data_IF_636551381617
#
_entry.id   IF_636551381617
#
_cell.length_a   1.000
_cell.length_b   1.000
_cell.length_c   1.000
_cell.angle_alpha   90.00
_cell.angle_beta   90.00
_cell.angle_gamma   90.00
#
_symmetry.space_group_name_H-M   'P 1'
#
loop_
_entity.id
_entity.type
_entity.pdbx_description
1 polymer ?
#
# COMPACT_ATOMS: atom_id res chain seq x y z
N UNK A 1 17.12 -12.85 23.19
CA UNK A 1 16.24 -11.83 23.91
C UNK A 1 15.78 -11.00 23.04
N UNK A 2 14.98 -11.13 21.99
CA UNK A 2 14.13 -10.00 21.13
C UNK A 2 13.16 -9.45 21.92
N UNK A 3 13.68 -8.50 22.34
CA UNK A 3 13.21 -7.14 22.75
C UNK A 3 12.84 -6.28 21.66
N UNK A 4 10.87 -6.83 21.37
CA UNK A 4 10.17 -6.13 20.58
C UNK A 4 10.05 -4.63 20.77
N UNK A 5 10.52 -4.20 20.21
CA UNK A 5 10.25 -1.84 20.38
C UNK A 5 9.05 -2.02 19.88
N UNK A 6 8.27 -1.70 21.03
CA UNK A 6 7.06 -1.64 20.68
C UNK A 6 7.31 0.53 20.56
N UNK A 7 7.04 0.22 18.96
CA UNK A 7 6.84 1.46 18.04
C UNK A 7 6.10 2.34 18.85
N UNK A 8 6.15 3.47 19.17
CA UNK A 8 5.41 4.62 20.00
C UNK A 8 4.44 4.85 18.35
N UNK A 9 3.14 5.41 18.53
CA UNK A 9 2.26 6.08 17.88
C UNK A 9 2.93 6.85 16.94
N UNK A 10 3.72 7.95 17.62
CA UNK A 10 4.60 9.21 16.64
C UNK A 10 5.14 9.07 15.78
N UNK A 11 5.88 7.60 16.08
CA UNK A 11 7.38 7.28 14.99
C UNK A 11 6.29 6.44 14.29
N UNK A 12 5.64 5.88 14.35
CA UNK A 12 4.85 5.30 13.21
C UNK A 12 4.43 6.24 12.12
N UNK A 13 3.50 7.49 12.78
CA UNK A 13 3.23 8.71 12.10
C UNK A 13 4.12 9.58 11.22
N UNK A 14 5.00 9.85 12.04
CA UNK A 14 6.56 10.54 11.11
C UNK A 14 7.58 9.57 10.18
N UNK A 15 7.72 8.36 10.18
CA UNK A 15 7.63 7.34 8.99
C UNK A 15 6.44 7.39 7.82
N UNK A 16 4.68 7.29 8.28
CA UNK A 16 4.08 7.61 7.38
C UNK A 16 4.33 9.03 6.50
N UNK A 17 4.35 9.99 7.12
CA UNK A 17 4.80 11.84 6.67
C UNK A 17 5.98 11.02 5.87
N UNK A 18 6.78 10.82 6.14
CA UNK A 18 8.23 10.71 5.13
C UNK A 18 8.01 10.13 4.04
N UNK A 19 7.10 9.10 3.74
CA UNK A 19 6.71 8.02 3.20
C UNK A 19 5.35 8.82 2.00
N UNK A 20 4.56 9.57 2.35
CA UNK A 20 3.38 10.64 1.71
C UNK A 20 3.79 11.63 1.46
N UNK A 21 4.74 12.58 2.53
CA UNK A 21 4.59 13.71 2.36
C UNK A 21 6.03 14.00 2.29
N UNK A 22 7.06 13.72 1.72
CA UNK A 22 8.51 14.36 2.27
C UNK A 22 9.23 15.83 2.81
N UNK A 23 8.47 16.23 2.56
CA UNK A 23 8.48 17.84 2.58
C UNK A 23 7.29 18.44 3.28
N UNK A 24 8.03 19.26 4.75
CA UNK A 24 7.16 20.15 5.61
C UNK A 24 5.97 20.68 5.69
N UNK A 25 4.93 20.65 5.29
CA UNK A 25 3.79 21.34 5.37
C UNK A 25 2.58 20.92 5.57
N UNK A 26 2.34 19.71 5.47
CA UNK A 26 1.01 18.97 5.29
C UNK A 26 1.00 18.62 6.39
N UNK A 27 -0.65 18.83 6.85
CA UNK A 27 -0.93 19.02 8.69
C UNK A 27 -1.38 17.38 8.49
N UNK A 28 -1.77 16.77 9.74
CA UNK A 28 -1.50 15.02 10.54
C UNK A 28 -2.82 14.66 9.59
N UNK A 29 -3.64 15.38 9.39
CA UNK A 29 -5.28 14.83 8.76
C UNK A 29 -4.45 14.39 7.47
N UNK A 30 -4.08 15.63 6.66
CA UNK A 30 -4.07 15.51 5.09
C UNK A 30 -3.33 14.04 4.67
N UNK A 31 -2.22 14.09 5.64
CA UNK A 31 -1.00 13.00 5.50
C UNK A 31 -2.05 11.87 6.24
N UNK A 32 -2.55 11.51 6.60
CA UNK A 32 -3.34 10.37 7.24
C UNK A 32 -4.24 9.83 6.10
N UNK A 33 -5.44 10.86 5.29
CA UNK A 33 -6.09 10.78 4.99
C UNK A 33 -5.64 10.05 3.67
N UNK A 34 -4.32 11.24 2.78
CA UNK A 34 -3.23 10.73 1.60
C UNK A 34 -2.87 9.09 1.79
N UNK A 35 -2.29 8.40 3.17
CA UNK A 35 -1.68 7.54 3.25
C UNK A 35 -3.03 6.14 3.05
N UNK A 36 -4.50 6.65 3.38
CA UNK A 36 -5.88 5.82 3.93
C UNK A 36 -6.14 5.64 1.87
N UNK A 37 -6.09 6.49 1.60
CA UNK A 37 -6.01 6.67 -0.03
C UNK A 37 -5.03 5.98 -0.95
N UNK A 38 -3.68 5.82 -0.35
CA UNK A 38 -2.52 4.90 -1.04
C UNK A 38 -2.70 3.43 -1.35
N UNK A 39 -3.20 3.31 0.41
CA UNK A 39 -3.25 1.48 0.80
C UNK A 39 -4.27 0.85 0.19
N UNK A 40 -5.56 1.80 -0.23
CA UNK A 40 -6.55 1.10 -1.18
C UNK A 40 -6.18 1.26 -2.82
N UNK A 41 -5.31 2.24 -2.81
CA UNK A 41 -5.22 2.13 -4.48
C UNK A 41 -4.50 0.59 -4.35
N UNK A 42 -3.46 0.66 -3.74
CA UNK A 42 -2.36 -0.72 -3.83
C UNK A 42 -3.47 -1.93 -3.79
N UNK A 43 -4.48 -1.92 -2.80
CA UNK A 43 -5.10 -3.22 -2.80
C UNK A 43 -5.70 -3.23 -4.05
N UNK A 44 -6.25 -2.22 -4.74
CA UNK A 44 -7.28 -2.36 -5.97
C UNK A 44 -5.98 -2.51 -6.99
N UNK A 45 -4.61 -2.48 -6.64
CA UNK A 45 -4.02 -3.31 -7.96
C UNK A 45 -3.64 -4.80 -7.64
N UNK A 46 -3.89 -5.13 -6.58
CA UNK A 46 -3.59 -6.30 -6.29
C UNK A 46 -4.67 -7.61 -6.93
N UNK A 47 -5.41 -6.71 -6.34
CA UNK A 47 -6.71 -7.50 -6.78
C UNK A 47 -6.81 -7.47 -8.28
N UNK A 48 -7.00 -6.68 -8.94
CA UNK A 48 -6.35 -6.63 -10.36
C UNK A 48 -5.48 -7.76 -11.00
N UNK A 49 -4.48 -7.64 -10.29
CA UNK A 49 -3.39 -8.90 -10.69
C UNK A 49 -3.65 -10.18 -10.48
N UNK A 50 -4.70 -10.33 -9.37
CA UNK A 50 -4.69 -11.80 -9.42
C UNK A 50 -6.28 -12.08 -9.78
N UNK A 51 -6.97 -11.39 -10.62
CA UNK A 51 -7.96 -11.61 -11.67
C UNK A 51 -7.48 -11.32 -13.04
N UNK A 52 -6.48 -10.51 -13.05
CA UNK A 52 -5.58 -11.38 -14.31
C UNK A 52 -4.48 -12.04 -14.46
N UNK A 53 -4.17 -12.74 -13.33
CA UNK A 53 -3.43 -14.12 -12.87
C UNK A 53 -4.16 -15.52 -13.28
N UNK A 54 -5.72 -15.42 -12.63
CA UNK A 54 -6.20 -16.38 -12.40
C UNK A 54 -7.22 -16.91 -14.55
N UNK A 55 -7.07 -15.35 -15.15
CA UNK A 55 -7.03 -15.37 -16.31
C UNK A 55 -6.57 -15.77 -17.46
N UNK A 56 -5.37 -15.95 -16.93
CA UNK A 56 -3.72 -16.75 -17.76
C UNK A 56 -3.81 -18.05 -18.01
N UNK A 57 -4.59 -18.65 -17.15
CA UNK A 57 -4.14 -20.39 -17.05
C UNK A 57 -5.09 -20.91 -17.78
N UNK A 58 -5.57 -20.56 -18.65
CA UNK A 58 -6.91 -21.44 -19.46
C UNK A 58 -7.05 -20.80 -20.61
N UNK A 59 -6.26 -19.97 -21.58
CA UNK A 59 -6.42 -19.72 -22.74
C UNK A 59 -6.33 -20.71 -23.28
N UNK A 60 -7.34 -21.68 -24.09
CA UNK A 60 -6.87 -22.78 -25.25
C UNK A 60 -6.46 -21.85 -26.39
N UNK A 61 -5.09 -22.95 -26.42
CA UNK A 61 -4.05 -22.73 -28.07
C UNK A 61 -4.94 -22.66 -28.95
N UNK A 62 -5.48 -21.91 -29.69
CA UNK A 62 -6.44 -22.28 -30.79
C UNK A 62 -5.04 -23.98 -32.08
N UNK A 63 -5.91 -24.72 -32.52
CA UNK A 63 -5.12 -25.25 -32.52
C UNK A 63 -5.48 -25.46 -34.49
N UNK A 64 -4.28 -25.21 -35.29
CA UNK A 64 -3.88 -24.84 -36.71
C UNK A 64 -4.50 -26.04 -37.15
#
# INVERSE_FOLDING_TARGET
MNQVRKEKLGDRITALHQLVSPFGRTDTASVLSEAIGYIKFLHGQIELLDDTGLKRKGAPIPNQ
#
